data_IF_179974508005
#
_entry.id   IF_179974508005
#
_cell.length_a   1.000
_cell.length_b   1.000
_cell.length_c   1.000
_cell.angle_alpha   90.00
_cell.angle_beta   90.00
_cell.angle_gamma   90.00
#
_symmetry.space_group_name_H-M   'P 1'
#
loop_
_entity.id
_entity.type
_entity.pdbx_description
1 polymer ?
#
# COMPACT_ATOMS: atom_id res chain seq x y z
N UNK A 1 10.49 8.05 -11.65
CA UNK A 1 9.30 7.97 -10.52
C UNK A 1 9.40 6.68 -9.76
N UNK A 2 9.77 6.44 -8.44
CA UNK A 2 9.85 5.35 -8.29
C UNK A 2 8.57 4.82 -7.29
N UNK A 3 7.99 3.36 -7.29
CA UNK A 3 6.70 3.42 -6.66
C UNK A 3 6.96 2.07 -5.65
N UNK A 4 6.60 2.58 -4.37
CA UNK A 4 6.57 1.44 -3.52
C UNK A 4 5.25 1.02 -2.78
N UNK A 5 5.05 0.14 -2.69
CA UNK A 5 3.45 -1.12 -1.74
C UNK A 5 3.95 -1.49 -0.51
N UNK A 6 3.85 -0.73 0.33
CA UNK A 6 3.97 -1.45 2.28
C UNK A 6 2.62 -1.73 2.26
N UNK A 7 3.26 -3.08 3.18
CA UNK A 7 2.00 -2.96 4.43
C UNK A 7 2.42 -3.02 5.61
N UNK A 8 1.88 -3.34 6.35
CA UNK A 8 1.91 -3.68 8.36
C UNK A 8 0.96 -4.42 8.23
N UNK A 9 1.43 -5.79 9.13
CA UNK A 9 0.29 -6.35 9.81
C UNK A 9 0.40 -6.41 11.19
N UNK A 10 -0.85 -5.53 11.62
CA UNK A 10 -0.28 -4.95 12.73
C UNK A 10 -0.76 -6.20 14.05
N UNK A 11 0.22 -5.50 14.63
CA UNK A 11 0.33 -6.29 15.96
C UNK A 11 0.69 -7.89 15.78
N UNK A 12 1.50 -7.96 14.93
CA UNK A 12 2.09 -9.41 13.86
C UNK A 12 3.68 -9.18 14.86
N UNK A 13 4.13 -10.20 15.03
CA UNK A 13 5.12 -10.94 16.29
C UNK A 13 6.03 -11.56 15.42
N UNK A 14 5.90 -12.80 14.25
CA UNK A 14 6.55 -13.08 13.70
C UNK A 14 6.15 -13.34 11.92
N UNK A 15 7.45 -12.78 11.24
CA UNK A 15 7.11 -12.65 9.42
C UNK A 15 6.78 -14.06 9.44
N UNK A 16 5.90 -13.89 8.31
CA UNK A 16 4.83 -14.95 7.20
C UNK A 16 5.57 -15.21 6.42
N UNK A 17 5.68 -16.02 5.61
CA UNK A 17 6.11 -16.60 4.29
C UNK A 17 4.85 -16.80 3.43
N UNK A 18 4.44 -15.94 2.30
CA UNK A 18 3.51 -16.23 1.26
C UNK A 18 3.92 -18.06 1.02
N UNK A 19 2.46 -18.65 1.34
CA UNK A 19 2.54 -20.24 1.22
C UNK A 19 2.14 -20.76 -0.31
N UNK A 20 2.01 -19.36 -1.21
CA UNK A 20 1.69 -19.78 -2.59
C UNK A 20 2.68 -19.36 -3.48
N UNK A 21 2.58 -19.21 -5.29
CA UNK A 21 3.04 -19.36 -6.29
C UNK A 21 2.79 -17.73 -6.58
N UNK A 22 3.61 -16.58 -6.43
CA UNK A 22 3.20 -15.76 -6.83
C UNK A 22 4.23 -15.30 -7.16
N UNK A 23 3.99 -14.35 -8.65
CA UNK A 23 4.55 -13.15 -9.22
C UNK A 23 5.54 -11.86 -8.94
N UNK A 24 4.32 -11.44 -7.27
CA UNK A 24 4.79 -10.24 -6.73
C UNK A 24 5.92 -10.70 -5.14
N UNK A 25 7.02 -10.58 -5.56
CA UNK A 25 7.79 -10.81 -4.40
C UNK A 25 7.26 -10.01 -3.16
N UNK A 26 7.19 -10.92 -2.21
CA UNK A 26 7.05 -10.45 -0.66
C UNK A 26 8.38 -10.68 0.29
N UNK A 27 8.74 -8.89 0.70
CA UNK A 27 9.72 -8.85 1.15
C UNK A 27 9.62 -8.02 2.75
N UNK A 28 10.38 -8.55 4.10
CA UNK A 28 10.27 -8.29 5.25
C UNK A 28 11.11 -7.68 5.71
N UNK A 29 10.42 -6.71 6.40
CA UNK A 29 11.96 -5.43 7.14
C UNK A 29 12.76 -6.81 8.58
N UNK A 30 12.55 -7.94 8.93
CA UNK A 30 12.92 -8.67 9.66
C UNK A 30 14.06 -9.64 8.85
N UNK A 31 13.85 -10.11 7.77
CA UNK A 31 14.58 -10.99 6.86
C UNK A 31 14.97 -9.90 6.37
N UNK A 32 15.08 -9.07 5.70
CA UNK A 32 15.71 -8.08 4.44
C UNK A 32 16.16 -6.97 5.46
N UNK A 33 17.56 -6.45 5.27
CA UNK A 33 18.22 -5.53 5.74
C UNK A 33 17.92 -3.95 5.39
N UNK A 34 17.51 -4.04 4.02
CA UNK A 34 17.35 -3.02 3.23
C UNK A 34 15.97 -2.28 3.21
N UNK A 35 15.01 -2.86 4.03
CA UNK A 35 13.72 -2.47 3.85
C UNK A 35 13.60 -1.82 5.08
N UNK A 36 13.41 -0.46 5.07
CA UNK A 36 13.42 0.64 6.48
C UNK A 36 11.99 1.00 6.27
N UNK A 37 11.36 1.59 7.33
CA UNK A 37 10.00 2.19 7.98
C UNK A 37 10.26 3.89 7.39
N UNK A 38 9.01 4.43 6.85
CA UNK A 38 9.12 5.73 6.38
C UNK A 38 9.21 6.68 7.81
N UNK A 39 9.98 6.38 8.71
CA UNK A 39 10.11 6.77 10.52
C UNK A 39 9.48 8.32 10.63
N UNK A 40 9.86 9.09 9.15
CA UNK A 40 10.05 10.28 9.19
C UNK A 40 8.85 11.40 8.60
N UNK A 41 8.10 10.43 7.55
CA UNK A 41 7.27 10.93 6.27
C UNK A 41 5.55 10.25 6.61
N UNK A 42 5.87 8.93 7.14
CA UNK A 42 4.76 7.72 7.90
C UNK A 42 4.70 7.24 9.26
N UNK A 43 4.63 8.71 10.08
CA UNK A 43 5.24 8.16 11.82
C UNK A 43 4.60 7.01 11.68
N UNK A 44 2.85 6.99 12.01
CA UNK A 44 1.88 7.08 12.35
C UNK A 44 2.31 4.87 11.63
N UNK A 45 2.24 5.01 10.72
CA UNK A 45 2.22 3.47 10.16
C UNK A 45 3.62 2.72 10.72
N UNK A 46 4.68 3.66 10.81
CA UNK A 46 5.83 3.40 10.91
C UNK A 46 6.02 2.88 12.37
N UNK A 47 5.23 3.38 13.51
CA UNK A 47 5.37 2.87 14.37
C UNK A 47 4.13 2.34 15.03
N UNK A 48 3.39 1.83 14.17
CA UNK A 48 2.24 0.66 14.51
C UNK A 48 2.94 -0.57 14.82
N UNK A 49 2.57 -1.37 16.20
CA UNK A 49 3.51 -2.25 16.39
C UNK A 49 2.89 -3.41 15.15
N UNK A 50 3.96 -4.33 14.51
CA UNK A 50 3.41 -5.29 13.85
C UNK A 50 5.11 -5.67 12.60
N UNK A 51 4.61 -6.17 11.66
CA UNK A 51 5.99 -6.24 11.01
C UNK A 51 5.80 -5.71 9.71
N UNK A 52 6.28 -5.23 8.91
CA UNK A 52 6.74 -3.93 8.06
C UNK A 52 6.92 -5.08 6.75
N UNK A 53 6.20 -5.15 5.43
CA UNK A 53 6.75 -5.87 4.00
C UNK A 53 6.12 -4.91 2.95
N UNK A 54 7.26 -4.98 1.51
CA UNK A 54 7.64 -4.51 0.98
C UNK A 54 6.79 -5.51 -0.46
N UNK A 55 5.61 -5.20 -1.21
CA UNK A 55 5.31 -6.19 -2.43
C UNK A 55 6.25 -5.38 -3.47
N UNK A 56 7.45 -6.16 -3.94
CA UNK A 56 8.06 -6.13 -5.24
C UNK A 56 8.44 -7.05 -6.15
N UNK A 57 8.61 -6.22 -7.46
CA UNK A 57 9.05 -7.11 -8.49
C UNK A 57 10.56 -6.44 -9.00
N UNK A 58 11.52 -7.43 -9.31
CA UNK A 58 12.80 -7.15 -9.61
C UNK A 58 12.38 -6.59 -10.80
N UNK A 59 13.35 -5.29 -10.90
CA UNK A 59 13.31 -4.64 -12.59
C UNK A 59 15.37 -4.02 -12.43
N UNK A 60 15.85 -5.04 -13.54
CA UNK A 60 16.76 -5.22 -14.05
C UNK A 60 17.46 -5.08 -12.60
N UNK A 61 17.52 -5.56 -11.46
CA UNK A 61 18.45 -5.68 -10.11
C UNK A 61 17.84 -5.43 -9.15
N UNK A 62 17.37 -4.01 -9.56
CA UNK A 62 15.92 -2.87 -8.56
C UNK A 62 14.80 -4.01 -8.33
N UNK A 63 14.55 -3.72 -6.89
CA UNK A 63 13.74 -4.36 -6.43
C UNK A 63 12.63 -3.02 -6.24
N UNK A 64 11.22 -3.01 -6.53
CA UNK A 64 10.52 -1.40 -6.38
C UNK A 64 9.18 -2.30 -6.92
N UNK A 65 8.17 -1.67 -6.42
CA UNK A 65 6.78 -1.73 -6.80
C UNK A 65 5.88 -0.63 -8.45
N UNK A 66 7.19 0.03 -9.65
CA UNK A 66 7.17 0.60 -10.32
C UNK A 66 6.47 -0.84 -11.24
N UNK A 67 7.03 -1.70 -11.61
CA UNK A 67 6.53 -3.03 -12.92
C UNK A 67 4.84 -3.64 -11.99
N UNK A 68 4.99 -3.11 -11.11
CA UNK A 68 3.36 -3.71 -10.10
C UNK A 68 1.96 -2.81 -10.31
N UNK A 69 2.68 -1.59 -10.51
CA UNK A 69 1.15 -0.81 -10.54
C UNK A 69 1.64 0.92 -11.15
N UNK A 70 0.55 1.38 -11.33
CA UNK A 70 0.66 2.50 -12.79
C UNK A 70 -0.41 3.33 -11.71
N UNK A 71 -0.44 4.82 -12.11
CA UNK A 71 -1.43 5.96 -11.80
C UNK A 71 -1.90 6.76 -12.99
N UNK A 72 -2.84 7.22 -12.80
CA UNK A 72 -3.99 8.22 -13.63
C UNK A 72 -3.59 9.69 -13.22
N UNK A 73 -2.62 10.14 -13.57
CA UNK A 73 -1.95 11.59 -13.14
C UNK A 73 -2.42 12.66 -14.14
N UNK A 74 -3.21 12.23 -15.35
CA UNK A 74 -4.44 13.53 -15.59
C UNK A 74 -5.58 13.24 -15.27
N UNK A 75 -6.24 12.58 -14.46
CA UNK A 75 -6.98 12.50 -13.39
C UNK A 75 -7.55 14.01 -13.11
N UNK A 76 -8.50 14.63 -13.18
CA UNK A 76 -8.88 15.77 -12.51
C UNK A 76 -9.15 15.39 -11.08
N UNK A 77 -8.87 16.62 -9.89
CA UNK A 77 -8.64 16.58 -8.70
C UNK A 77 -9.77 16.07 -8.08
N UNK A 78 -10.79 17.48 -8.68
CA UNK A 78 -12.06 17.29 -8.55
C UNK A 78 -13.16 15.93 -8.47
N UNK A 79 -12.74 14.69 -8.94
CA UNK A 79 -13.40 13.63 -9.42
C UNK A 79 -12.15 12.78 -8.46
N UNK A 80 -11.51 12.86 -7.72
CA UNK A 80 -10.67 12.37 -6.44
C UNK A 80 -11.75 12.22 -5.34
N UNK A 81 -11.55 10.98 -4.47
CA UNK A 81 -12.40 10.59 -3.12
C UNK A 81 -11.48 11.23 -2.04
N UNK A 82 -11.23 12.75 -2.19
CA UNK A 82 -10.47 12.86 -1.65
C UNK A 82 -11.09 13.85 -0.45
N UNK A 83 -10.52 12.73 1.04
CA UNK A 83 -10.93 13.26 1.99
C UNK A 83 -11.92 14.97 2.63
N UNK A 84 -12.52 15.33 3.03
CA UNK A 84 -12.89 16.18 3.23
C UNK A 84 -12.17 17.40 4.13
N UNK A 85 -11.72 16.95 4.68
CA UNK A 85 -10.41 17.83 5.58
C UNK A 85 -8.98 18.20 5.26
N UNK A 86 -8.98 17.74 3.63
CA UNK A 86 -7.79 17.93 2.88
C UNK A 86 -8.17 18.97 1.73
N UNK A 87 -7.33 20.18 2.21
CA UNK A 87 -7.51 21.19 1.77
C UNK A 87 -6.72 22.07 0.74
N UNK A 88 -5.03 21.47 1.22
CA UNK A 88 -4.13 22.07 0.58
C UNK A 88 -3.90 21.05 -0.99
N UNK A 89 -4.02 22.06 -2.03
CA UNK A 89 -3.94 21.96 -3.36
C UNK A 89 -2.91 21.28 -3.54
N UNK A 90 -1.52 21.75 -3.23
CA UNK A 90 -0.05 20.55 -3.11
C UNK A 90 -0.42 19.54 -2.90
N UNK A 91 -0.79 18.76 -1.48
CA UNK A 91 -0.94 17.46 -1.28
C UNK A 91 -2.38 16.92 -1.92
N UNK A 92 -3.46 17.35 -2.47
CA UNK A 92 -4.54 16.98 -3.43
C UNK A 92 -3.53 16.81 -5.00
N UNK A 93 -2.78 17.77 -5.65
CA UNK A 93 -2.09 17.44 -6.66
C UNK A 93 -0.76 16.01 -6.54
N UNK A 94 -0.86 15.60 -5.50
CA UNK A 94 0.06 14.13 -5.45
C UNK A 94 -1.21 12.93 -4.44
N UNK A 95 -2.34 12.95 -4.96
CA UNK A 95 -2.93 11.97 -4.47
C UNK A 95 -3.58 11.61 -5.98
N UNK A 96 -3.15 10.25 -6.93
CA UNK A 96 -3.57 9.99 -7.79
C UNK A 96 -4.08 8.89 -7.59
N UNK A 97 -4.87 8.25 -8.45
CA UNK A 97 -5.90 6.64 -8.37
C UNK A 97 -4.07 5.68 -8.32
N UNK A 98 -4.13 4.73 -7.41
CA UNK A 98 -3.53 3.46 -7.54
C UNK A 98 -4.25 2.59 -8.66
N UNK A 99 -3.51 2.20 -9.38
CA UNK A 99 -3.99 1.17 -10.57
C UNK A 99 -2.84 -0.23 -10.77
N UNK A 100 -3.07 -1.49 -10.07
CA UNK A 100 -2.84 -2.38 -10.12
C UNK A 100 -2.91 -2.95 -11.29
N UNK A 101 -1.65 -3.40 -11.56
CA UNK A 101 -1.45 -4.39 -13.58
C UNK A 101 -2.27 -5.27 -13.24
N UNK A 102 -2.84 -5.62 -14.81
CA UNK A 102 -3.87 -6.53 -14.58
C UNK A 102 -3.59 -8.08 -14.60
N UNK A 103 -1.86 -8.21 -15.03
CA UNK A 103 -1.56 -9.14 -14.32
C UNK A 103 -1.15 -9.61 -13.32
N UNK A 104 -0.97 -8.61 -12.63
CA UNK A 104 -0.36 -8.77 -10.74
C UNK A 104 -1.66 -8.86 -10.07
N UNK A 105 -2.91 -8.58 -10.67
CA UNK A 105 -3.88 -8.00 -9.60
C UNK A 105 -4.78 -9.58 -9.00
N UNK A 106 -4.39 -10.53 -8.99
CA UNK A 106 -4.68 -11.70 -8.90
C UNK A 106 -3.84 -11.91 -7.43
N UNK A 107 -2.57 -11.99 -7.79
CA UNK A 107 -1.49 -11.71 -7.06
C UNK A 107 -1.56 -11.20 -5.57
N UNK A 108 -1.83 -10.14 -6.15
CA UNK A 108 -1.97 -8.44 -4.99
C UNK A 108 -3.29 -8.47 -4.01
N UNK A 109 -4.23 -9.25 -4.67
CA UNK A 109 -4.99 -9.39 -3.79
C UNK A 109 -5.31 -10.99 -2.81
N UNK A 110 -4.93 -11.81 -3.92
CA UNK A 110 -4.53 -12.77 -2.54
C UNK A 110 -3.42 -12.50 -1.45
N UNK A 111 -2.65 -11.91 -1.88
CA UNK A 111 -1.63 -11.42 -0.89
C UNK A 111 -2.30 -10.63 0.33
N UNK A 112 -3.09 -9.75 -0.05
CA UNK A 112 -3.74 -8.50 1.23
C UNK A 112 -4.84 -9.50 1.70
N UNK A 113 -5.48 -10.05 1.04
CA UNK A 113 -5.88 -11.55 1.82
C UNK A 113 -5.88 -12.25 2.70
N UNK A 114 -4.32 -12.81 2.36
CA UNK A 114 -3.76 -13.67 3.25
C UNK A 114 -2.99 -12.61 4.43
N UNK A 115 -2.55 -11.74 4.33
CA UNK A 115 -2.13 -10.99 5.13
C UNK A 115 -3.46 -10.11 6.81
N UNK A 116 -4.51 -10.43 6.19
CA UNK A 116 -5.06 -10.19 7.18
C UNK A 116 -5.55 -11.39 7.48
N UNK A 117 -6.02 -12.60 7.29
CA UNK A 117 -5.81 -13.51 7.52
C UNK A 117 -4.56 -14.09 8.35
N UNK A 118 -3.40 -13.68 8.43
CA UNK A 118 -2.55 -13.64 9.17
C UNK A 118 -2.37 -12.95 10.44
N UNK A 119 -2.95 -11.47 10.22
CA UNK A 119 -3.18 -10.37 11.18
C UNK A 119 -3.38 -11.07 12.52
N UNK A 120 -3.31 -11.23 14.06
CA UNK A 120 -3.74 -11.39 15.10
C UNK A 120 -4.79 -10.37 15.48
N UNK A 121 -5.07 -9.26 14.73
CA UNK A 121 -5.66 -8.05 14.81
C UNK A 121 -6.80 -8.30 13.72
N UNK A 122 -6.62 -8.97 13.16
CA UNK A 122 -7.18 -9.14 11.26
C UNK A 122 -7.68 -7.35 10.91
N UNK A 123 -6.17 -7.09 10.60
CA UNK A 123 -6.25 -5.61 10.34
C UNK A 123 -4.54 -5.39 9.53
N UNK A 124 -4.51 -5.22 8.22
CA UNK A 124 -3.44 -4.38 8.11
C UNK A 124 -3.39 -3.05 7.32
N UNK A 125 -2.78 -2.74 7.85
CA UNK A 125 -2.09 -0.99 6.97
C UNK A 125 -1.63 -1.67 5.80
N UNK A 126 -1.26 -0.70 4.29
CA UNK A 126 -1.69 -0.89 3.65
C UNK A 126 -1.07 0.78 3.24
N UNK A 127 0.12 1.25 2.35
CA UNK A 127 0.80 2.14 1.77
C UNK A 127 1.03 2.35 0.33
N UNK A 128 0.11 3.19 -0.43
CA UNK A 128 0.91 2.55 -1.64
C UNK A 128 1.60 4.25 -2.11
N UNK A 129 2.59 4.76 -2.53
CA UNK A 129 3.51 5.81 -2.39
C UNK A 129 4.72 6.20 -3.68
N UNK A 130 4.70 7.21 -3.98
CA UNK A 130 5.35 7.59 -4.99
C UNK A 130 6.28 8.63 -4.67
N UNK A 131 7.17 9.03 -5.60
CA UNK A 131 8.11 10.56 -4.85
C UNK A 131 7.30 11.47 -5.03
N UNK A 132 6.80 12.59 -3.92
CA UNK A 132 6.01 13.63 -4.17
C UNK A 132 5.34 14.24 -2.99
N UNK A 133 4.87 14.95 -2.62
CA UNK A 133 4.13 15.39 -1.66
C UNK A 133 3.66 14.71 -0.74
N UNK A 134 4.79 14.28 0.06
CA UNK A 134 4.63 13.48 1.20
C UNK A 134 3.70 14.16 2.46
N UNK A 135 2.33 13.64 2.51
CA UNK A 135 1.76 14.20 3.83
C UNK A 135 1.06 12.92 4.36
N UNK A 136 1.41 12.70 5.25
CA UNK A 136 0.58 10.97 6.08
C UNK A 136 -1.01 11.62 6.19
N UNK A 137 -1.66 10.64 5.35
CA UNK A 137 -3.04 10.81 5.23
C UNK A 137 -3.62 9.09 5.79
N UNK A 138 -4.25 9.10 6.57
CA UNK A 138 -4.49 8.04 6.74
C UNK A 138 -6.00 7.64 6.52
N UNK A 139 -6.98 6.92 6.04
CA UNK A 139 -8.30 6.21 6.21
C UNK A 139 -8.53 5.05 6.29
N UNK A 140 -9.15 4.89 7.03
CA UNK A 140 -9.43 3.57 7.72
C UNK A 140 -10.76 3.28 7.87
N UNK A 141 -11.03 1.74 8.19
CA UNK A 141 -12.57 0.95 8.39
C UNK A 141 -12.77 0.93 7.14
N UNK A 142 -12.30 0.32 6.14
CA UNK A 142 -12.31 -0.29 5.00
C UNK A 142 -12.31 -1.88 4.92
N UNK A 143 -13.30 -3.16 4.85
CA UNK A 143 -13.40 -4.26 4.63
C UNK A 143 -12.43 -4.53 3.73
N UNK A 144 -11.63 -5.42 3.64
CA UNK A 144 -10.74 -6.13 2.34
C UNK A 144 -11.63 -6.15 0.35
N UNK A 145 -13.00 -6.67 0.95
CA UNK A 145 -13.70 -6.45 0.06
C UNK A 145 -14.11 -4.96 -0.59
N UNK A 146 -14.24 -4.45 0.19
CA UNK A 146 -14.51 -2.74 0.54
C UNK A 146 -13.34 -1.85 -0.57
N UNK A 147 -12.19 -2.16 0.41
CA UNK A 147 -10.97 -2.18 -0.57
C UNK A 147 -10.46 -2.23 -1.93
N UNK A 148 -10.97 -3.62 -2.05
CA UNK A 148 -10.62 -4.07 -3.69
C UNK A 148 -11.76 -3.69 -4.67
N UNK A 149 -12.88 -3.43 -4.13
CA UNK A 149 -13.66 -2.74 -4.44
C UNK A 149 -13.45 -1.27 -5.46
N UNK A 150 -12.98 -0.30 -3.83
CA UNK A 150 -12.46 0.95 -4.56
C UNK A 150 -11.75 0.96 -5.06
N UNK A 151 -10.70 0.38 -5.23
CA UNK A 151 -9.19 -0.31 -5.82
C UNK A 151 -9.42 -0.05 -6.93
N UNK A 152 -10.52 -0.99 -7.94
CA UNK A 152 -11.35 -1.47 -8.86
C UNK A 152 -11.93 0.24 -9.53
N UNK A 153 -13.00 0.57 -8.58
CA UNK A 153 -13.50 2.00 -9.36
C UNK A 153 -12.35 2.70 -8.95
N UNK A 154 -10.94 2.90 -9.17
CA UNK A 154 -9.95 4.09 -9.12
C UNK A 154 -9.93 4.79 -8.13
N UNK A 155 -10.74 4.59 -6.84
CA UNK A 155 -10.90 5.16 -5.73
C UNK A 155 -9.87 5.19 -4.32
N UNK A 156 -8.94 4.14 -4.61
CA UNK A 156 -7.45 3.85 -3.47
C UNK A 156 -6.69 5.01 -4.48
N UNK A 157 -6.01 5.77 -3.51
CA UNK A 157 -5.04 6.61 -3.96
C UNK A 157 -3.58 6.31 -3.88
N UNK A 158 -2.58 7.05 -4.54
CA UNK A 158 -1.25 7.05 -3.55
C UNK A 158 -1.32 8.21 -2.77
N UNK A 159 -0.20 8.17 -2.02
CA UNK A 159 -0.23 8.51 -0.56
C UNK A 159 -0.99 8.76 0.08
N UNK A 160 -1.74 7.60 0.18
CA UNK A 160 -2.85 7.44 1.38
C UNK A 160 -2.33 6.17 2.07
N UNK A 161 -2.64 5.97 3.35
CA UNK A 161 -2.64 4.63 4.27
C UNK A 161 -3.77 4.39 4.43
N UNK A 162 -4.26 3.34 3.97
CA UNK A 162 -5.24 2.50 4.20
C UNK A 162 -5.04 1.52 5.26
N UNK A 163 -6.27 1.83 6.59
CA UNK A 163 -6.07 0.68 7.57
C UNK A 163 -7.24 -0.01 6.61
N UNK A 164 -7.20 -1.37 6.43
CA UNK A 164 -7.83 -2.73 5.58
C UNK A 164 -8.23 -3.46 6.74
N UNK A 165 -9.45 -4.25 6.99
CA UNK A 165 -9.81 -5.38 7.83
C UNK A 165 -10.32 -5.98 7.39
N UNK A 166 -10.65 -7.40 7.89
CA UNK A 166 -11.18 -8.43 7.78
C UNK A 166 -13.26 -7.97 7.39
#
# INVERSE_FOLDING_TARGET
MSFDLEVVIVNQEDPVQIPFKSSIEVMNERDNQEIRRFGTTWKFMSQTKGIWYSLVKDDEGIKNAFLLCDSDFERDAQHLPVPFWIENEDVIYNLTPLIIRPQFKMDFERILSFFIEQSPSKTIMFLARYQGGDCEIIQGNLSIHDFINQLNLKNILFNVSYLITE
#
